data_IF_476336880925
#
_entry.id   IF_476336880925
#
_cell.length_a   1.000
_cell.length_b   1.000
_cell.length_c   1.000
_cell.angle_alpha   90.00
_cell.angle_beta   90.00
_cell.angle_gamma   90.00
#
_symmetry.space_group_name_H-M   'P 1'
#
loop_
_entity.id
_entity.type
_entity.pdbx_description
1 polymer ?
#
# COMPACT_ATOMS: atom_id res chain seq x y z
N UNK A 1 7.39 2.29 18.48
CA UNK A 1 6.49 1.41 18.81
C UNK A 1 6.09 0.84 16.69
N UNK A 2 5.46 -0.70 16.75
CA UNK A 2 4.82 -0.51 15.68
C UNK A 2 3.67 -0.28 15.99
N UNK A 3 2.78 0.01 14.55
CA UNK A 3 1.46 -0.03 14.90
C UNK A 3 0.92 -0.76 13.69
N UNK A 4 -0.01 -1.70 13.89
CA UNK A 4 -0.55 -2.78 13.09
C UNK A 4 -2.17 -3.04 13.18
N UNK A 5 -2.59 -3.12 12.40
CA UNK A 5 -3.80 -2.93 11.78
C UNK A 5 -4.11 -4.05 10.73
N UNK A 6 -4.96 -4.98 11.82
CA UNK A 6 -5.39 -5.85 10.60
C UNK A 6 -6.64 -6.14 10.98
N UNK A 7 -7.71 -6.43 9.36
CA UNK A 7 -9.05 -6.62 9.14
C UNK A 7 -9.60 -7.70 8.30
N UNK A 8 -10.09 -8.38 8.81
CA UNK A 8 -10.97 -9.30 7.50
C UNK A 8 -12.40 -9.13 7.52
N UNK A 9 -12.80 -8.81 5.89
CA UNK A 9 -13.96 -8.64 5.36
C UNK A 9 -13.97 -9.69 4.29
N UNK A 10 -15.36 -9.47 3.51
CA UNK A 10 -15.95 -10.36 2.37
C UNK A 10 -16.65 -9.39 1.28
N UNK A 11 -15.99 -9.64 -0.26
CA UNK A 11 -16.57 -8.93 -0.74
C UNK A 11 -16.86 -10.08 -2.13
N UNK A 12 -17.98 -10.39 -2.53
CA UNK A 12 -18.63 -11.36 -3.72
C UNK A 12 -17.69 -12.74 -3.29
N UNK A 13 -18.21 -13.17 -1.74
CA UNK A 13 -17.85 -14.46 -1.60
C UNK A 13 -15.85 -14.44 -1.60
N UNK A 14 -15.36 -13.33 -1.88
CA UNK A 14 -13.93 -13.67 -1.76
C UNK A 14 -13.81 -13.00 -0.21
N UNK A 15 -12.78 -13.51 0.41
CA UNK A 15 -11.99 -12.62 1.32
C UNK A 15 -11.27 -11.48 1.05
N UNK A 16 -11.11 -10.52 1.76
CA UNK A 16 -10.66 -9.35 1.98
C UNK A 16 -9.82 -9.19 3.08
N UNK A 17 -8.54 -8.79 3.15
CA UNK A 17 -7.55 -9.03 3.86
C UNK A 17 -7.41 -7.21 4.53
N UNK A 18 -7.24 -6.34 5.11
CA UNK A 18 -6.55 -4.82 5.21
C UNK A 18 -5.25 -5.86 5.73
N UNK A 19 -4.45 -5.11 5.48
CA UNK A 19 -2.84 -5.20 6.12
C UNK A 19 -2.37 -3.69 6.10
N UNK A 20 -2.23 -2.63 7.20
CA UNK A 20 -1.63 -1.79 7.27
C UNK A 20 -0.56 -1.91 8.70
N UNK A 21 0.82 -1.27 8.44
CA UNK A 21 1.89 -0.87 9.02
C UNK A 21 1.56 0.78 8.93
N UNK A 22 1.72 1.39 10.48
CA UNK A 22 1.04 2.26 10.58
C UNK A 22 2.12 3.61 11.02
N UNK A 23 2.73 3.07 11.81
CA UNK A 23 4.60 3.77 11.93
C UNK A 23 5.68 2.79 12.09
N UNK A 24 6.96 2.98 12.10
CA UNK A 24 7.74 2.42 13.17
C UNK A 24 8.61 3.24 13.50
N UNK A 25 9.45 2.93 15.50
CA UNK A 25 10.04 3.95 15.85
C UNK A 25 11.21 4.16 15.29
N UNK A 26 12.01 5.61 14.77
CA UNK A 26 13.25 5.76 14.54
C UNK A 26 14.21 4.74 14.11
N UNK A 27 14.54 4.00 15.71
CA UNK A 27 15.61 3.56 15.99
C UNK A 27 15.45 2.29 15.09
N UNK A 28 14.48 1.77 14.46
CA UNK A 28 13.79 0.44 13.49
C UNK A 28 14.00 0.67 12.00
N UNK A 29 14.03 2.33 11.50
CA UNK A 29 13.68 2.59 10.10
C UNK A 29 15.00 1.65 9.93
N UNK A 30 15.61 1.65 8.25
CA UNK A 30 16.38 0.77 7.82
C UNK A 30 17.04 0.08 8.33
N UNK A 31 16.22 -1.28 9.91
CA UNK A 31 16.65 -2.35 10.07
C UNK A 31 16.06 -3.21 9.60
N UNK A 32 15.32 -2.98 8.23
CA UNK A 32 14.64 -4.12 7.56
C UNK A 32 12.94 -4.89 8.15
N UNK A 33 12.86 -3.95 9.10
CA UNK A 33 11.80 -4.73 10.31
C UNK A 33 10.30 -4.06 9.04
N UNK A 34 10.35 -3.34 8.15
CA UNK A 34 8.70 -3.64 7.77
C UNK A 34 8.92 -4.77 6.73
N UNK A 35 10.43 -4.82 5.97
CA UNK A 35 10.52 -6.03 5.11
C UNK A 35 9.99 -7.22 5.91
N UNK A 36 10.89 -7.78 7.41
CA UNK A 36 9.91 -9.10 8.05
C UNK A 36 8.83 -8.73 8.19
N UNK A 37 8.33 -7.81 8.44
CA UNK A 37 6.58 -7.89 8.75
C UNK A 37 6.09 -8.37 7.89
N UNK A 38 6.03 -7.77 6.51
CA UNK A 38 5.54 -7.81 5.17
C UNK A 38 5.79 -9.66 5.31
N UNK A 39 7.28 -10.12 4.90
CA UNK A 39 7.47 -11.60 5.18
C UNK A 39 6.49 -12.66 6.04
N UNK A 40 6.63 -11.91 6.99
CA UNK A 40 5.99 -12.84 7.85
C UNK A 40 4.56 -13.31 7.63
N UNK A 41 4.03 -12.12 7.33
CA UNK A 41 2.03 -11.79 7.07
C UNK A 41 2.12 -12.47 6.01
N UNK A 42 2.93 -12.16 4.78
CA UNK A 42 2.28 -13.08 3.32
C UNK A 42 2.97 -14.61 3.99
N UNK A 43 3.41 -15.24 4.70
CA UNK A 43 3.80 -16.33 4.43
C UNK A 43 2.62 -16.78 5.55
N UNK A 44 1.78 -16.27 6.73
CA UNK A 44 1.48 -16.87 7.48
C UNK A 44 -0.43 -16.66 6.73
N UNK A 45 -0.22 -15.49 5.65
CA UNK A 45 -1.80 -15.84 4.51
C UNK A 45 -1.42 -16.82 3.27
N UNK A 46 -0.17 -17.16 2.88
CA UNK A 46 -0.45 -18.19 2.32
C UNK A 46 0.20 -19.87 2.41
N UNK A 47 -0.05 -19.82 3.61
CA UNK A 47 0.04 -20.95 4.60
C UNK A 47 -1.67 -21.58 4.90
N UNK A 48 -2.36 -20.16 5.37
CA UNK A 48 -3.72 -20.55 5.69
C UNK A 48 -4.29 -20.83 4.39
N UNK A 49 -3.95 -19.96 2.98
CA UNK A 49 -4.69 -20.35 1.62
C UNK A 49 -4.21 -21.67 1.17
N UNK A 50 -3.31 -22.39 1.11
CA UNK A 50 -3.13 -23.94 0.97
C UNK A 50 -3.33 -24.66 2.10
N UNK A 51 -4.08 -24.69 3.40
CA UNK A 51 -4.76 -25.18 4.13
C UNK A 51 -6.47 -24.90 3.83
N UNK A 52 -6.61 -23.77 3.52
CA UNK A 52 -8.31 -23.70 3.25
C UNK A 52 -9.01 -23.44 1.97
N UNK A 53 -7.56 -23.97 0.67
CA UNK A 53 -7.74 -23.33 -0.50
C UNK A 53 -8.92 -22.46 -0.89
N UNK A 54 -8.92 -21.33 -0.27
CA UNK A 54 -9.06 -20.13 -0.05
C UNK A 54 -7.86 -19.00 -0.82
N UNK A 55 -8.29 -18.07 -2.08
CA UNK A 55 -7.73 -16.56 -2.31
C UNK A 55 -8.04 -15.43 -1.54
N UNK A 56 -6.99 -15.12 -1.15
CA UNK A 56 -7.49 -13.34 -0.34
C UNK A 56 -6.64 -12.54 -1.30
N UNK A 57 -8.22 -11.60 -1.90
CA UNK A 57 -7.58 -10.01 -1.56
C UNK A 57 -6.89 -9.41 -0.66
N UNK A 58 -5.73 -8.84 -0.85
CA UNK A 58 -4.99 -7.84 0.27
C UNK A 58 -5.14 -6.49 -0.56
N UNK A 59 -5.73 -5.44 0.72
CA UNK A 59 -5.74 -4.27 0.56
C UNK A 59 -4.75 -3.38 1.43
N UNK A 60 -4.16 -2.19 1.09
CA UNK A 60 -3.52 -1.25 1.74
C UNK A 60 -3.12 -0.14 0.92
N UNK A 61 -3.23 0.88 1.88
CA UNK A 61 -3.00 2.55 1.32
C UNK A 61 -1.34 3.23 2.06
N UNK A 62 -1.18 3.90 1.08
CA UNK A 62 -0.01 4.28 1.50
C UNK A 62 -0.19 5.48 0.90
N UNK A 63 0.98 6.85 1.36
CA UNK A 63 1.92 8.09 0.05
C UNK A 63 3.29 7.64 0.01
N UNK A 64 3.68 6.44 0.55
CA UNK A 64 5.14 6.46 0.38
C UNK A 64 5.52 5.75 -1.14
N UNK A 65 6.08 6.28 -2.26
CA UNK A 65 6.77 4.89 -3.22
C UNK A 65 7.41 4.56 -2.62
N UNK A 66 8.45 4.04 -1.81
CA UNK A 66 9.02 3.12 -0.99
C UNK A 66 8.20 1.74 -0.87
N UNK A 67 6.74 1.82 -0.38
CA UNK A 67 6.17 0.70 -0.57
C UNK A 67 6.02 -0.05 -1.91
N UNK A 68 6.21 0.66 -3.47
CA UNK A 68 6.32 -0.22 -4.32
C UNK A 68 7.27 -0.41 -4.81
N UNK A 69 8.52 -0.84 -3.93
CA UNK A 69 9.90 -0.73 -4.17
C UNK A 69 9.74 -2.56 -3.86
N UNK A 70 8.87 -2.86 -2.65
CA UNK A 70 8.54 -4.00 -2.02
C UNK A 70 7.73 -4.88 -2.34
N UNK A 71 6.49 -4.48 -2.74
CA UNK A 71 5.80 -4.82 -2.93
C UNK A 71 5.71 -5.78 -4.26
N UNK A 72 6.54 -6.09 -4.99
CA UNK A 72 6.50 -6.81 -5.97
C UNK A 72 7.63 -8.28 -5.51
N UNK A 73 7.93 -8.36 -4.29
CA UNK A 73 8.48 -9.57 -3.68
C UNK A 73 7.59 -10.30 -2.98
N UNK A 74 6.31 -9.42 -2.46
CA UNK A 74 5.07 -9.90 -1.36
C UNK A 74 4.19 -10.23 -2.19
N UNK A 75 3.68 -9.68 -3.48
CA UNK A 75 2.71 -9.66 -3.68
C UNK A 75 2.32 -9.62 -5.39
N UNK A 76 1.25 -10.06 -5.89
CA UNK A 76 1.20 -10.06 -7.39
C UNK A 76 -0.13 -9.38 -7.70
N UNK A 77 -0.53 -9.34 -8.87
CA UNK A 77 -1.77 -8.56 -9.42
C UNK A 77 -2.15 -7.22 -8.70
N UNK A 78 -1.05 -6.49 -8.00
CA UNK A 78 -0.95 -5.22 -7.77
C UNK A 78 -1.80 -4.31 -8.88
N UNK A 79 -2.97 -3.52 -7.91
CA UNK A 79 -3.69 -2.35 -8.42
C UNK A 79 -3.57 -1.23 -7.83
N UNK A 80 -3.27 0.19 -8.27
CA UNK A 80 -3.43 0.39 -9.75
C UNK A 80 -1.64 -0.34 -9.92
N UNK A 81 -1.43 -0.68 -11.29
CA UNK A 81 -0.38 -0.91 -11.99
C UNK A 81 0.82 -0.22 -11.96
N UNK A 82 2.08 0.17 -11.76
CA UNK A 82 2.97 0.67 -11.28
C UNK A 82 3.55 1.31 -12.93
N UNK A 83 2.66 1.35 -13.42
CA UNK A 83 2.38 2.04 -15.20
C UNK A 83 2.58 3.54 -15.60
N UNK A 84 2.64 3.98 -16.53
CA UNK A 84 2.18 5.39 -16.95
C UNK A 84 0.68 5.53 -16.30
N UNK A 85 -0.04 4.90 -16.75
CA UNK A 85 -2.00 5.46 -16.34
C UNK A 85 -1.92 5.13 -14.84
N UNK A 86 -1.41 3.98 -14.39
CA UNK A 86 -2.06 3.90 -13.18
C UNK A 86 -3.36 2.59 -13.66
N UNK A 87 -2.82 2.22 -14.76
CA UNK A 87 -3.91 0.87 -14.75
C UNK A 87 -4.47 -0.38 -14.00
N UNK A 88 -5.76 -0.22 -14.00
CA UNK A 88 -6.56 -0.99 -12.90
C UNK A 88 -7.00 -1.97 -14.01
N UNK A 89 -7.78 -3.10 -13.27
CA UNK A 89 -9.33 -4.26 -13.86
C UNK A 89 -10.24 -2.99 -13.81
N UNK A 90 -11.29 -2.94 -14.03
CA UNK A 90 -12.34 -2.25 -13.50
C UNK A 90 -13.28 -3.02 -12.68
N UNK A 91 -13.26 -4.49 -12.76
CA UNK A 91 -13.59 -5.30 -12.04
C UNK A 91 -13.93 -5.39 -10.37
N UNK A 92 -12.58 -4.64 -10.15
CA UNK A 92 -12.24 -4.15 -8.85
C UNK A 92 -12.68 -2.67 -7.92
N UNK A 93 -13.23 -1.97 -9.32
CA UNK A 93 -13.86 -0.70 -8.70
C UNK A 93 -14.82 -0.38 -7.45
N UNK A 94 -15.75 -1.83 -7.61
CA UNK A 94 -16.88 -1.85 -6.40
C UNK A 94 -16.42 -1.96 -4.77
N UNK A 95 -15.02 -3.18 -5.32
CA UNK A 95 -14.08 -3.47 -4.22
C UNK A 95 -13.73 -2.35 -3.44
N UNK A 96 -13.29 -1.02 -4.07
CA UNK A 96 -12.36 0.04 -3.76
C UNK A 96 -13.40 0.82 -2.98
N UNK A 97 -14.78 1.18 -3.46
CA UNK A 97 -15.51 1.42 -3.02
C UNK A 97 -16.40 1.20 -2.25
N UNK A 98 -16.49 -0.04 -1.72
CA UNK A 98 -16.83 -0.72 -0.15
C UNK A 98 -16.25 -0.60 0.64
N UNK A 99 -14.31 -0.47 0.37
CA UNK A 99 -13.29 0.03 1.51
C UNK A 99 -13.28 1.47 1.87
N UNK A 100 -13.84 2.02 0.53
CA UNK A 100 -13.64 3.95 0.89
C UNK A 100 -14.88 3.47 1.72
N UNK A 101 -16.41 3.16 1.79
CA UNK A 101 -17.34 3.50 2.60
C UNK A 101 -16.76 2.78 3.70
N UNK A 102 -16.58 1.64 4.01
CA UNK A 102 -16.56 0.94 5.20
C UNK A 102 -15.80 1.55 6.31
N UNK A 103 -14.18 2.18 5.97
CA UNK A 103 -13.56 3.30 6.01
C UNK A 103 -13.73 4.91 6.66
N UNK A 104 -15.15 4.89 6.35
CA UNK A 104 -15.68 6.16 6.56
C UNK A 104 -14.79 6.86 5.84
N UNK A 105 -14.23 6.94 4.34
CA UNK A 105 -13.10 7.83 4.11
C UNK A 105 -14.07 8.87 3.62
N UNK A 106 -14.18 10.18 3.84
CA UNK A 106 -15.14 10.82 3.43
C UNK A 106 -14.33 11.27 2.08
N UNK A 107 -14.50 11.23 1.19
CA UNK A 107 -13.33 12.00 -0.45
C UNK A 107 -14.28 13.27 -0.17
N UNK A 108 -13.38 14.30 0.03
CA UNK A 108 -13.00 15.98 -0.11
C UNK A 108 -14.13 16.08 -1.16
N UNK A 109 -15.22 16.59 -0.83
CA UNK A 109 -16.04 16.54 -2.64
C UNK A 109 -16.10 17.91 -3.18
N UNK A 110 -14.75 19.10 -2.13
CA UNK A 110 -14.18 20.10 -2.95
C UNK A 110 -13.00 19.47 -4.61
N UNK A 111 -12.39 18.53 -4.10
CA UNK A 111 -11.18 17.75 -4.95
C UNK A 111 -11.64 16.91 -5.35
N UNK A 112 -13.30 16.49 -5.61
CA UNK A 112 -13.86 15.40 -6.26
C UNK A 112 -14.57 15.97 -7.83
N UNK A 113 -15.29 17.10 -7.69
CA UNK A 113 -15.66 17.68 -8.76
C UNK A 113 -14.83 17.26 -10.60
N UNK A 114 -13.61 16.85 -10.10
CA UNK A 114 -13.65 16.23 -11.37
C UNK A 114 -13.08 15.06 -11.79
N UNK A 115 -14.78 15.25 -12.93
CA UNK A 115 -15.17 13.51 -13.32
C UNK A 115 -14.12 12.31 -14.15
N UNK A 116 -13.02 12.74 -13.54
CA UNK A 116 -11.65 12.11 -14.09
C UNK A 116 -10.81 11.38 -13.06
N UNK A 117 -11.08 11.31 -12.04
CA UNK A 117 -10.05 10.29 -10.59
C UNK A 117 -9.65 9.20 -10.78
N UNK A 118 -9.23 8.69 -10.72
CA UNK A 118 -8.86 7.21 -10.45
C UNK A 118 -9.11 6.43 -9.13
N UNK A 119 -10.02 5.68 -9.63
CA UNK A 119 -10.53 4.80 -8.13
C UNK A 119 -9.61 4.54 -6.79
N UNK A 120 -8.26 4.54 -6.92
CA UNK A 120 -7.42 3.87 -6.43
C UNK A 120 -6.82 5.40 -5.29
N UNK A 121 -7.60 6.38 -5.91
CA UNK A 121 -6.57 7.62 -5.17
C UNK A 121 -7.41 7.77 -3.87
N UNK A 122 -7.03 8.11 -2.58
CA UNK A 122 -7.69 8.62 -1.78
C UNK A 122 -7.36 9.85 -1.37
N UNK A 123 -7.96 11.60 -1.55
CA UNK A 123 -7.50 12.26 -1.43
C UNK A 123 -7.74 13.16 -0.12
N UNK A 124 -6.62 13.63 0.75
CA UNK A 124 -7.22 14.09 2.00
C UNK A 124 -7.69 12.80 3.35
N UNK A 125 -7.31 11.83 3.53
CA UNK A 125 -7.98 10.63 4.17
C UNK A 125 -6.91 10.78 5.52
N UNK A 126 -5.76 11.04 5.35
CA UNK A 126 -4.67 10.82 6.81
C UNK A 126 -4.38 12.28 7.19
N UNK A 127 -5.61 13.02 7.16
CA UNK A 127 -4.52 14.77 7.84
C UNK A 127 -3.96 14.81 9.11
N UNK A 128 -4.29 13.75 9.98
CA UNK A 128 -3.65 13.62 11.17
C UNK A 128 -2.32 13.25 11.06
N UNK A 129 -1.94 12.37 9.71
CA UNK A 129 -0.36 11.86 10.27
C UNK A 129 0.62 12.95 9.28
N UNK A 130 1.46 13.29 10.31
CA UNK A 130 3.02 13.87 9.99
C UNK A 130 4.00 13.14 10.05
N UNK A 131 4.43 14.13 8.85
CA UNK A 131 6.36 13.90 8.36
C UNK A 131 7.15 14.84 9.03
N UNK A 132 8.25 14.19 9.60
CA UNK A 132 9.65 15.22 9.95
C UNK A 132 10.27 15.80 8.19
N UNK A 133 10.66 17.30 8.53
CA UNK A 133 11.41 17.59 7.00
C UNK A 133 12.22 16.12 6.69
N UNK A 134 13.44 15.75 7.30
CA UNK A 134 13.69 14.67 7.03
C UNK A 134 13.50 13.84 5.99
N UNK A 135 12.00 13.08 6.49
CA UNK A 135 11.41 12.34 5.89
C UNK A 135 10.89 12.79 4.57
N UNK A 136 10.47 14.06 4.87
CA UNK A 136 9.59 14.66 3.48
C UNK A 136 10.82 14.77 2.53
N UNK A 137 12.24 15.12 2.92
CA UNK A 137 13.47 15.25 1.72
C UNK A 137 13.98 14.00 1.25
N UNK A 138 13.99 13.04 2.39
CA UNK A 138 13.89 11.53 1.82
C UNK A 138 13.27 10.96 0.58
N UNK A 139 11.83 11.30 0.91
CA UNK A 139 10.95 10.62 -0.22
C UNK A 139 11.32 11.68 -1.40
N UNK A 140 11.62 12.77 -1.76
CA UNK A 140 11.90 13.78 -2.51
C UNK A 140 13.09 12.81 -3.23
N UNK A 141 14.26 12.64 -2.30
CA UNK A 141 15.57 11.92 -3.11
C UNK A 141 15.54 10.59 -3.71
N UNK A 142 14.04 9.85 -2.96
CA UNK A 142 13.85 8.77 -3.65
C UNK A 142 13.20 9.09 -5.10
N UNK A 143 12.42 9.94 -4.87
CA UNK A 143 11.51 9.82 -6.70
C UNK A 143 12.44 10.93 -7.20
N UNK A 144 13.33 11.34 -7.52
CA UNK A 144 14.50 11.83 -7.68
C UNK A 144 15.13 11.11 -8.15
N UNK A 145 15.93 10.19 -7.72
CA UNK A 145 16.82 8.96 -7.69
C UNK A 145 16.27 7.98 -8.81
N UNK A 146 15.01 7.66 -9.04
CA UNK A 146 14.57 6.78 -9.59
C UNK A 146 13.80 6.64 -11.20
N UNK A 147 14.00 7.29 -11.94
CA UNK A 147 14.31 7.75 -13.10
C UNK A 147 12.77 7.29 -13.89
N UNK A 148 12.61 5.82 -13.82
CA UNK A 148 11.38 5.04 -14.40
C UNK A 148 10.33 4.75 -13.65
N UNK A 149 10.06 4.99 -12.46
CA UNK A 149 9.04 3.46 -11.76
C UNK A 149 8.66 3.86 -10.52
N UNK A 150 8.03 5.67 -10.30
CA UNK A 150 7.51 5.77 -9.44
C UNK A 150 6.77 7.21 -9.72
N UNK A 151 6.37 7.01 -10.88
CA UNK A 151 5.61 8.18 -10.96
C UNK A 151 4.21 8.48 -11.32
N UNK A 152 3.43 7.35 -10.19
CA UNK A 152 2.02 7.45 -9.87
C UNK A 152 1.89 8.40 -8.66
N UNK A 153 2.93 8.79 -7.94
CA UNK A 153 2.63 9.58 -6.82
C UNK A 153 2.69 10.90 -7.44
N UNK A 154 3.34 11.26 -8.33
CA UNK A 154 3.96 12.53 -9.06
C UNK A 154 2.21 13.22 -10.04
N UNK A 155 2.36 12.05 -11.13
CA UNK A 155 1.23 11.83 -11.72
C UNK A 155 -0.29 11.98 -10.84
N UNK A 156 -0.75 11.42 -9.91
CA UNK A 156 -1.94 11.47 -9.40
C UNK A 156 -1.54 12.84 -8.84
N UNK A 157 -0.65 13.65 -8.23
CA UNK A 157 -0.72 15.10 -7.44
C UNK A 157 -0.46 14.64 -6.34
N UNK A 158 -0.09 13.65 -5.69
CA UNK A 158 -0.80 13.46 -4.47
C UNK A 158 0.02 14.11 -3.42
N UNK A 159 -0.62 14.60 -2.48
CA UNK A 159 0.33 15.66 -1.52
C UNK A 159 0.11 14.99 0.21
N UNK A 160 1.62 14.54 0.41
CA UNK A 160 1.74 13.43 1.46
C UNK A 160 1.13 14.82 2.77
N UNK A 161 1.32 15.95 2.62
CA UNK A 161 0.72 16.71 4.06
C UNK A 161 -0.48 17.06 3.59
N UNK A 162 -1.16 16.81 2.80
CA UNK A 162 -2.62 16.75 2.88
C UNK A 162 -3.14 15.31 3.43
N UNK A 163 -2.25 14.54 3.32
CA UNK A 163 -3.15 13.07 4.02
C UNK A 163 -3.85 12.09 2.64
N UNK A 164 -3.22 12.88 1.50
CA UNK A 164 -3.69 12.33 0.58
C UNK A 164 -3.00 10.64 0.02
N UNK A 165 -3.46 8.83 -0.21
CA UNK A 165 -2.88 8.02 -0.25
C UNK A 165 -3.65 7.38 -1.48
N UNK A 166 -2.21 6.33 -2.05
CA UNK A 166 -2.86 5.33 -3.16
C UNK A 166 -3.40 4.25 -2.06
N UNK A 167 -4.29 3.85 -2.56
CA UNK A 167 -4.82 2.52 -2.42
C UNK A 167 -4.51 1.37 -2.92
N UNK A 168 -3.59 0.19 -2.54
CA UNK A 168 -3.84 -0.69 -3.40
C UNK A 168 -3.98 -2.47 -3.29
N UNK A 169 -4.86 -3.09 -3.99
CA UNK A 169 -5.33 -3.94 -4.27
C UNK A 169 -4.29 -5.02 -4.55
N UNK A 170 -4.43 -5.97 -4.20
CA UNK A 170 -3.24 -6.96 -4.55
C UNK A 170 -3.61 -8.69 -3.72
N UNK A 171 -3.08 -9.70 -4.68
CA UNK A 171 -2.81 -11.19 -3.73
C UNK A 171 -1.37 -11.06 -3.26
N UNK A 172 -1.53 -12.39 -2.40
CA UNK A 172 0.04 -12.96 -1.86
C UNK A 172 0.60 -13.32 -3.29
N UNK A 173 1.62 -13.10 -3.38
CA UNK A 173 2.63 -13.56 -4.72
C UNK A 173 2.28 -15.83 -4.43
N UNK A 174 2.43 -16.27 -5.29
CA UNK A 174 2.67 -18.19 -5.55
C UNK A 174 3.95 -18.12 -4.36
N UNK A 175 5.37 -17.45 -4.87
CA UNK A 175 6.30 -17.70 -4.40
C UNK A 175 7.11 -17.53 -3.14
N UNK A 176 7.46 -18.83 -2.62
CA UNK A 176 7.94 -18.82 -1.46
C UNK A 176 8.41 -17.78 -1.09
N UNK A 177 8.77 -17.36 0.20
CA UNK A 177 8.92 -16.09 0.77
C UNK A 177 10.52 -16.49 1.60
N UNK A 178 11.66 -16.52 0.86
CA UNK A 178 13.35 -16.48 1.38
C UNK A 178 13.45 -15.34 2.06
N UNK A 179 13.07 -14.91 3.20
CA UNK A 179 13.75 -14.03 4.15
C UNK A 179 14.59 -14.11 4.68
N UNK A 180 15.78 -14.03 4.50
CA UNK A 180 16.96 -14.20 5.28
C UNK A 180 17.07 -12.69 5.61
N UNK A 181 17.22 -12.07 7.16
CA UNK A 181 16.98 -10.85 7.74
C UNK A 181 19.15 -10.82 7.72
N UNK A 182 19.32 -9.82 6.95
CA UNK A 182 20.62 -8.98 6.51
C UNK A 182 20.02 -8.03 7.71
N UNK A 183 20.13 -8.07 9.02
CA UNK A 183 20.58 -7.00 9.98
C UNK A 183 21.79 -6.05 9.75
N UNK A 184 22.40 -6.72 8.90
CA UNK A 184 23.72 -6.13 8.81
C UNK A 184 24.16 -5.09 7.61
N UNK A 185 22.83 -4.65 6.52
CA UNK A 185 23.71 -3.76 5.17
C UNK A 185 22.62 -3.02 5.18
N UNK A 186 23.96 -1.62 5.44
CA UNK A 186 23.24 -0.10 5.88
C UNK A 186 22.82 0.20 4.62
N UNK A 187 21.65 0.36 4.44
CA UNK A 187 20.90 1.81 3.19
C UNK A 187 20.92 2.98 4.03
#
# INVERSE_FOLDING_TARGET
>A
MVDLEFGLSVYNEQPLIHFVLGCTDRIWKRKGIHRLIHANFVQEIQQYQQENLTKFLIWHATVTPFVTRFVADFYMDVQPADDEHGGYDPRYVPVIEQIQKKMNWQLDDRRNMNKNKHPFVLYGISKNVFYTDEELERIQQFKSNSKDRYNLFDRFQLDIRNGDRILYLSRVTDKKIEFIPNLDKNI
#
